data_IF_029929163235
#
_entry.id   IF_029929163235
#
_cell.length_a   1.000
_cell.length_b   1.000
_cell.length_c   1.000
_cell.angle_alpha   90.00
_cell.angle_beta   90.00
_cell.angle_gamma   90.00
#
_symmetry.space_group_name_H-M   'P 1'
#
loop_
_entity.id
_entity.type
_entity.pdbx_description
1 polymer ?
#
# COMPACT_ATOMS: atom_id res chain seq x y z
N UNK A 1 -2.13 -33.84 25.49
CA UNK A 1 -2.06 -32.70 25.12
C UNK A 1 -1.06 -32.40 24.36
N UNK A 2 -0.58 -31.99 22.90
CA UNK A 2 0.32 -31.55 22.85
C UNK A 2 0.26 -30.27 22.28
N UNK A 3 1.58 -29.71 23.00
CA UNK A 3 1.83 -28.10 23.06
C UNK A 3 2.59 -27.74 21.46
N UNK A 4 1.75 -26.76 21.20
CA UNK A 4 1.63 -26.57 19.62
C UNK A 4 2.91 -25.15 19.34
N UNK A 5 3.79 -24.98 20.06
CA UNK A 5 4.60 -23.71 19.74
C UNK A 5 5.76 -23.93 20.76
N UNK A 6 7.08 -24.52 20.52
CA UNK A 6 8.40 -24.98 21.11
C UNK A 6 9.67 -24.29 20.00
N UNK A 7 9.13 -22.95 20.33
CA UNK A 7 10.16 -21.86 19.68
C UNK A 7 10.26 -20.50 20.44
N UNK A 8 11.52 -21.00 20.91
CA UNK A 8 12.31 -19.62 22.22
C UNK A 8 12.26 -18.48 21.66
N UNK A 9 11.31 -17.64 22.43
CA UNK A 9 11.85 -16.25 21.55
C UNK A 9 13.38 -15.78 22.67
N UNK A 10 14.14 -15.77 21.69
CA UNK A 10 15.40 -15.36 22.09
C UNK A 10 15.23 -13.62 22.76
N UNK A 11 16.36 -13.22 23.19
CA UNK A 11 16.35 -11.96 23.66
C UNK A 11 16.75 -10.88 22.10
N UNK A 12 16.03 -10.12 21.86
CA UNK A 12 17.03 -9.16 20.92
C UNK A 12 17.82 -8.35 21.34
N UNK A 13 19.54 -9.07 21.34
CA UNK A 13 20.17 -8.66 21.31
C UNK A 13 21.02 -7.39 19.92
N UNK A 14 20.56 -5.87 20.58
CA UNK A 14 21.04 -4.89 19.52
C UNK A 14 22.69 -4.84 20.06
N UNK A 15 23.18 -4.28 18.79
CA UNK A 15 24.54 -4.32 19.34
C UNK A 15 25.68 -5.90 18.53
N UNK A 16 25.83 -6.29 17.92
CA UNK A 16 26.78 -6.44 17.23
C UNK A 16 26.64 -6.62 15.63
N UNK A 17 27.89 -5.37 15.38
CA UNK A 17 27.62 -5.30 13.53
C UNK A 17 29.13 -6.25 13.50
N UNK A 18 28.58 -7.57 12.82
CA UNK A 18 29.44 -8.37 12.18
C UNK A 18 29.39 -9.61 11.88
N UNK A 19 29.36 -9.59 10.52
CA UNK A 19 29.45 -10.53 9.35
C UNK A 19 28.54 -12.03 9.57
N UNK A 20 27.47 -11.96 8.71
CA UNK A 20 26.48 -12.87 8.69
C UNK A 20 25.53 -12.80 7.79
N UNK A 21 26.06 -13.06 5.88
CA UNK A 21 25.43 -12.49 5.60
C UNK A 21 25.50 -13.80 4.35
N UNK A 22 25.20 -14.73 4.77
CA UNK A 22 24.66 -16.14 3.84
C UNK A 22 22.95 -16.27 3.28
N UNK A 23 22.14 -15.18 2.88
CA UNK A 23 20.92 -15.27 2.48
C UNK A 23 20.99 -14.74 0.69
N UNK A 24 20.57 -15.23 -0.30
CA UNK A 24 20.75 -14.52 -1.48
C UNK A 24 20.33 -13.07 -1.36
N UNK A 25 21.41 -11.95 -1.67
CA UNK A 25 20.88 -10.60 -1.34
C UNK A 25 19.35 -10.68 -2.02
N UNK A 26 18.23 -10.67 -1.71
CA UNK A 26 17.06 -10.34 -1.84
C UNK A 26 17.02 -9.35 -2.76
N UNK A 27 16.62 -9.22 -4.06
CA UNK A 27 16.86 -8.33 -5.10
C UNK A 27 16.23 -7.12 -4.69
N UNK A 28 17.20 -5.95 -4.09
CA UNK A 28 16.83 -4.22 -4.22
C UNK A 28 15.72 -3.73 -4.77
N UNK A 29 14.27 -4.11 -4.73
CA UNK A 29 13.45 -3.62 -6.08
C UNK A 29 13.51 -2.05 -5.34
N UNK A 30 15.00 -1.84 -6.44
CA UNK A 30 15.17 -0.48 -6.83
C UNK A 30 14.42 0.32 -7.20
N UNK A 31 13.40 1.20 -6.86
CA UNK A 31 12.88 2.16 -7.00
C UNK A 31 14.16 3.38 -7.85
N UNK A 32 14.44 2.52 -8.88
CA UNK A 32 14.93 3.82 -9.47
C UNK A 32 14.49 4.92 -9.66
N UNK A 33 14.71 6.25 -9.30
CA UNK A 33 14.08 7.07 -9.84
C UNK A 33 13.34 7.32 -10.31
N UNK A 34 11.83 6.86 -10.97
CA UNK A 34 10.71 7.40 -11.32
C UNK A 34 10.06 8.38 -10.70
N UNK A 35 9.75 9.38 -11.45
CA UNK A 35 9.43 10.48 -11.00
C UNK A 35 7.86 9.78 -11.23
N UNK A 36 7.10 9.33 -9.92
CA UNK A 36 5.74 8.55 -9.71
C UNK A 36 4.95 10.27 -9.80
N UNK A 37 3.73 10.28 -10.89
CA UNK A 37 3.18 11.48 -10.88
C UNK A 37 1.91 10.51 -9.84
N UNK A 38 2.01 10.75 -9.17
CA UNK A 38 1.24 10.29 -7.77
C UNK A 38 0.10 11.50 -7.73
N UNK A 39 0.55 12.32 -7.53
CA UNK A 39 -0.71 13.50 -7.43
C UNK A 39 -1.84 13.91 -8.29
N UNK A 40 -1.34 13.69 -9.87
CA UNK A 40 -2.78 13.44 -10.76
C UNK A 40 -3.57 12.24 -10.26
N UNK A 41 -3.11 10.96 -10.06
CA UNK A 41 -3.33 9.99 -9.51
C UNK A 41 -4.76 9.69 -8.92
N UNK A 42 -4.16 10.31 -7.80
CA UNK A 42 -4.69 10.72 -6.10
C UNK A 42 -5.82 12.20 -6.27
N UNK A 43 -5.68 13.25 -7.29
CA UNK A 43 -6.54 13.85 -7.45
C UNK A 43 -7.34 13.33 -8.36
N UNK A 44 -7.75 12.48 -9.05
CA UNK A 44 -8.31 11.84 -10.01
C UNK A 44 -9.99 11.51 -9.24
N UNK A 45 -9.43 10.42 -7.88
CA UNK A 45 -10.07 9.81 -6.61
C UNK A 45 -11.24 10.43 -5.82
N UNK A 46 -11.12 12.00 -6.48
CA UNK A 46 -12.01 13.10 -5.92
C UNK A 46 -13.01 12.69 -6.85
N UNK A 47 -13.33 12.07 -7.81
CA UNK A 47 -14.59 11.80 -8.40
C UNK A 47 -15.58 10.53 -8.20
N UNK A 48 -14.75 9.70 -8.11
CA UNK A 48 -15.32 8.05 -7.60
C UNK A 48 -15.91 8.76 -5.69
N UNK A 49 -15.10 9.07 -5.38
CA UNK A 49 -15.51 9.84 -3.82
C UNK A 49 -16.83 10.75 -3.82
N UNK A 50 -17.12 11.36 -4.90
CA UNK A 50 -18.02 12.75 -4.74
C UNK A 50 -19.34 11.67 -5.48
N UNK A 51 -19.51 10.60 -5.55
CA UNK A 51 -20.26 10.00 -6.27
C UNK A 51 -21.08 8.61 -5.27
N UNK A 52 -20.31 8.62 -3.98
CA UNK A 52 -20.61 8.00 -3.29
C UNK A 52 -21.78 8.33 -2.38
N UNK A 53 -22.77 7.56 -2.44
CA UNK A 53 -24.82 7.81 -1.85
C UNK A 53 -24.49 8.61 -0.20
N UNK A 54 -23.80 7.37 0.80
CA UNK A 54 -23.64 8.00 2.02
C UNK A 54 -22.63 9.10 2.70
N UNK A 55 -23.22 9.98 3.01
CA UNK A 55 -22.54 11.14 3.37
C UNK A 55 -21.44 10.99 4.47
N UNK A 56 -21.66 9.84 5.22
CA UNK A 56 -20.46 9.29 6.06
C UNK A 56 -19.56 8.76 5.51
N UNK A 57 -19.62 8.00 4.61
CA UNK A 57 -19.01 7.56 4.05
C UNK A 57 -18.07 8.04 3.29
N UNK A 58 -18.98 8.56 2.56
CA UNK A 58 -17.83 9.88 1.35
C UNK A 58 -16.97 10.96 2.54
N UNK A 59 -17.52 11.07 3.90
CA UNK A 59 -16.55 12.20 4.37
C UNK A 59 -15.16 11.21 4.88
N UNK A 60 -15.35 10.12 5.40
CA UNK A 60 -14.33 9.34 5.53
C UNK A 60 -13.35 8.70 4.28
N UNK A 61 -13.92 8.23 3.16
CA UNK A 61 -13.29 8.05 1.82
C UNK A 61 -12.38 9.38 1.92
N UNK A 62 -12.90 11.02 1.96
CA UNK A 62 -12.18 12.08 1.94
C UNK A 62 -10.84 12.46 2.93
N UNK A 63 -11.06 11.92 4.21
CA UNK A 63 -10.87 12.00 4.73
C UNK A 63 -8.95 10.74 4.88
N UNK A 64 -9.69 9.43 4.50
CA UNK A 64 -8.67 8.66 3.63
C UNK A 64 -7.62 8.98 2.88
N UNK A 65 -8.32 9.34 1.88
CA UNK A 65 -7.52 9.77 0.13
C UNK A 65 -6.91 11.39 0.97
N UNK A 66 -6.86 12.35 1.68
CA UNK A 66 -6.43 13.15 2.43
C UNK A 66 -4.58 12.88 2.95
N UNK A 67 -4.98 11.69 3.73
CA UNK A 67 -4.22 11.01 4.67
C UNK A 67 -3.25 10.16 3.80
N UNK A 68 -3.85 9.48 2.78
CA UNK A 68 -3.54 8.39 1.83
C UNK A 68 -2.01 9.67 0.59
N UNK A 69 -2.60 10.81 0.38
CA UNK A 69 -1.85 12.25 -0.13
C UNK A 69 -0.61 12.59 0.63
N UNK A 70 -0.92 12.63 2.37
CA UNK A 70 0.50 13.19 3.06
C UNK A 70 1.12 11.93 2.79
N UNK A 71 0.94 10.41 3.10
CA UNK A 71 2.07 9.49 2.85
C UNK A 71 2.73 9.76 1.79
N UNK A 72 2.05 9.64 0.78
CA UNK A 72 2.81 9.52 -0.37
C UNK A 72 3.69 10.87 -0.90
N UNK A 73 3.41 11.63 0.21
CA UNK A 73 4.34 12.89 0.17
C UNK A 73 5.47 12.82 0.80
N UNK A 74 5.26 12.13 2.07
CA UNK A 74 6.57 11.91 2.62
C UNK A 74 7.31 10.75 2.55
N UNK A 75 6.64 9.65 1.73
CA UNK A 75 7.43 8.11 0.99
C UNK A 75 8.13 8.65 0.19
N UNK A 76 7.27 9.39 -1.10
CA UNK A 76 8.60 9.71 -2.19
C UNK A 76 8.77 11.25 -2.43
N UNK A 77 8.36 11.87 -1.54
CA UNK A 77 8.43 13.46 -1.55
C UNK A 77 7.38 14.07 -2.98
N UNK A 78 7.48 15.11 -3.58
CA UNK A 78 6.67 16.04 -4.33
C UNK A 78 7.76 16.16 -5.74
N UNK A 79 7.12 16.20 -6.92
CA UNK A 79 7.89 16.33 -8.10
C UNK A 79 8.85 17.17 -8.26
N UNK A 80 9.07 18.03 -7.12
CA UNK A 80 9.96 19.20 -7.12
C UNK A 80 11.11 18.74 -6.04
N UNK A 81 10.75 17.98 -5.11
CA UNK A 81 11.83 17.39 -4.19
C UNK A 81 11.61 15.90 -3.97
N UNK A 82 12.19 15.38 -4.02
CA UNK A 82 12.29 13.89 -4.06
C UNK A 82 12.75 13.69 -2.53
N UNK A 83 12.09 13.04 -1.87
CA UNK A 83 12.57 12.31 -0.40
C UNK A 83 12.88 10.85 -0.25
N UNK A 84 14.04 10.80 0.59
CA UNK A 84 15.09 9.26 0.03
C UNK A 84 15.67 8.99 1.73
N UNK A 85 14.56 9.22 2.64
CA UNK A 85 14.75 8.58 3.90
C UNK A 85 14.46 7.52 4.04
N UNK A 86 15.52 6.31 4.72
CA UNK A 86 14.63 5.09 4.43
C UNK A 86 14.36 4.94 5.76
N UNK A 87 14.40 5.37 6.78
CA UNK A 87 14.09 4.74 8.14
C UNK A 87 12.70 5.23 8.62
N UNK A 88 12.22 6.25 8.07
CA UNK A 88 10.71 6.74 8.81
C UNK A 88 9.68 5.86 7.86
N UNK A 89 9.50 4.87 6.57
CA UNK A 89 8.45 4.75 5.92
C UNK A 89 7.54 3.90 6.29
N UNK A 90 7.71 2.80 7.47
CA UNK A 90 6.78 1.89 7.67
C UNK A 90 5.67 2.87 8.86
N UNK A 91 6.47 3.67 9.58
CA UNK A 91 5.52 4.30 10.43
C UNK A 91 4.60 4.79 9.61
N UNK A 92 5.12 5.58 8.61
CA UNK A 92 4.15 6.60 7.59
C UNK A 92 3.45 6.14 6.69
N UNK A 93 3.55 4.98 5.94
CA UNK A 93 2.76 4.25 4.94
C UNK A 93 1.87 3.43 6.05
N UNK A 94 1.90 2.80 7.38
CA UNK A 94 1.04 2.28 8.19
C UNK A 94 -0.02 3.13 8.82
N UNK A 95 0.57 4.56 9.37
CA UNK A 95 -0.21 5.31 9.56
C UNK A 95 -1.69 5.86 8.89
N UNK A 96 -1.75 5.44 7.43
CA UNK A 96 -3.17 5.32 6.57
C UNK A 96 -4.13 4.04 7.65
N UNK A 97 -3.26 3.34 7.23
CA UNK A 97 -4.22 2.24 8.12
C UNK A 97 -5.17 2.53 10.27
N UNK A 98 -4.36 3.37 10.39
CA UNK A 98 -4.56 3.33 11.52
C UNK A 98 -5.07 4.59 12.15
N UNK A 99 -5.64 5.33 10.83
CA UNK A 99 -6.44 6.36 10.67
C UNK A 99 -7.68 6.26 10.05
N UNK A 100 -7.79 4.65 9.65
CA UNK A 100 -9.21 4.60 8.87
C UNK A 100 -10.32 4.87 10.17
N UNK A 101 -11.61 5.36 9.72
CA UNK A 101 -12.87 5.25 10.30
C UNK A 101 -13.21 3.70 10.84
N UNK A 102 -13.96 3.68 11.79
CA UNK A 102 -15.08 2.48 11.24
C UNK A 102 -15.66 2.54 9.77
N UNK A 103 -16.43 3.55 9.87
CA UNK A 103 -16.94 3.74 8.36
C UNK A 103 -16.74 3.34 7.42
N UNK A 104 -15.10 4.10 7.03
CA UNK A 104 -14.79 3.23 5.71
C UNK A 104 -14.42 1.65 6.07
N UNK A 105 -13.96 1.49 6.99
CA UNK A 105 -14.10 -0.05 7.26
C UNK A 105 -14.76 -1.07 7.32
N UNK A 106 -16.10 -0.65 7.11
CA UNK A 106 -17.15 -1.16 7.32
C UNK A 106 -17.55 -0.71 5.61
N UNK A 107 -17.55 0.15 4.64
CA UNK A 107 -17.86 0.57 3.64
C UNK A 107 -16.69 -0.97 2.85
N UNK A 108 -15.65 -0.59 3.02
CA UNK A 108 -14.70 -1.79 2.40
C UNK A 108 -15.31 -3.12 2.68
N UNK A 109 -15.87 -3.72 3.95
CA UNK A 109 -16.68 -4.83 4.17
C UNK A 109 -17.37 -4.84 2.52
N UNK A 110 -18.19 -4.09 2.69
CA UNK A 110 -19.72 -3.54 1.81
C UNK A 110 -19.16 -3.70 0.33
N UNK A 111 -17.72 -3.84 0.57
CA UNK A 111 -17.24 -3.53 -1.28
C UNK A 111 -17.58 -2.63 -1.83
N UNK A 112 -17.90 -0.97 -0.95
CA UNK A 112 -18.05 0.13 -1.91
C UNK A 112 -16.51 0.32 -2.99
N UNK A 113 -17.01 0.53 -3.74
CA UNK A 113 -16.00 0.74 -5.37
C UNK A 113 -14.81 1.91 -4.46
N UNK A 114 -15.29 2.90 -4.06
CA UNK A 114 -13.92 4.24 -3.87
C UNK A 114 -13.28 3.49 -2.77
N UNK A 115 -13.91 2.66 -1.30
CA UNK A 115 -13.43 2.34 -0.53
C UNK A 115 -12.25 1.62 -1.18
N UNK A 116 -12.73 0.35 -1.79
CA UNK A 116 -11.70 -0.55 -2.34
C UNK A 116 -10.71 0.36 -3.65
N UNK A 117 -11.15 1.35 -4.25
CA UNK A 117 -10.18 1.57 -5.33
C UNK A 117 -9.11 2.13 -4.24
N UNK A 118 -9.14 3.02 -2.87
CA UNK A 118 -8.36 4.03 -2.04
C UNK A 118 -7.09 2.54 -1.47
N UNK A 119 -8.08 1.23 -1.41
CA UNK A 119 -6.97 0.05 -0.99
C UNK A 119 -6.17 -0.13 -2.06
N UNK A 120 -6.61 0.20 -3.33
CA UNK A 120 -5.81 -0.27 -4.33
C UNK A 120 -4.59 0.54 -4.13
N UNK A 121 -4.80 1.58 -4.43
CA UNK A 121 -3.72 2.90 -3.78
C UNK A 121 -2.91 2.55 -3.19
N UNK A 122 -3.59 1.94 -1.68
CA UNK A 122 -2.55 1.80 -0.60
C UNK A 122 -1.29 0.90 -1.17
N UNK A 123 -1.86 -0.19 -1.66
CA UNK A 123 -1.12 -1.28 -1.95
C UNK A 123 0.23 -0.98 -2.79
N UNK A 124 0.58 0.33 -3.56
CA UNK A 124 1.30 1.81 -4.27
C UNK A 124 2.16 1.48 -2.93
N UNK A 125 1.97 2.23 -1.71
CA UNK A 125 2.66 2.12 -0.71
C UNK A 125 3.47 1.03 0.04
N UNK A 126 2.51 0.10 0.31
CA UNK A 126 3.06 -1.39 0.30
C UNK A 126 3.93 -1.82 -0.36
N UNK A 127 4.18 -1.68 -1.70
CA UNK A 127 5.18 -1.73 -2.63
C UNK A 127 6.27 -1.35 -1.91
N UNK A 128 6.32 -0.03 -2.01
CA UNK A 128 7.49 0.53 -1.27
C UNK A 128 8.35 -0.46 -0.16
N UNK A 129 7.60 -0.84 0.70
CA UNK A 129 7.53 -1.69 2.07
C UNK A 129 8.15 -3.25 1.70
N UNK A 130 7.89 -3.70 0.53
CA UNK A 130 8.57 -5.01 -0.36
C UNK A 130 9.71 -5.30 -0.06
N UNK A 131 10.60 -4.35 0.25
CA UNK A 131 12.07 -5.28 0.69
C UNK A 131 12.43 -5.51 2.33
N UNK A 132 11.38 -5.30 2.85
CA UNK A 132 11.11 -5.90 3.98
C UNK A 132 10.51 -7.82 3.80
N UNK A 133 11.13 -8.63 4.34
CA UNK A 133 10.91 -9.85 4.19
C UNK A 133 9.43 -10.14 4.26
N UNK A 134 8.86 -9.67 5.76
CA UNK A 134 6.95 -9.84 5.30
C UNK A 134 6.38 -9.63 5.25
N UNK A 135 6.60 -7.99 4.61
CA UNK A 135 5.80 -7.25 3.04
C UNK A 135 6.10 -7.69 2.12
N UNK A 136 6.75 -8.63 1.96
CA UNK A 136 6.87 -9.39 0.35
C UNK A 136 5.73 -9.82 -0.24
N UNK A 137 4.93 -9.71 -1.41
CA UNK A 137 3.62 -10.43 -1.56
C UNK A 137 2.56 -10.01 -1.20
N UNK A 138 2.73 -8.97 -0.28
CA UNK A 138 1.21 -8.16 0.30
C UNK A 138 0.55 -7.73 -0.88
N UNK A 139 0.88 -6.20 -1.43
CA UNK A 139 1.04 -5.19 -2.50
C UNK A 139 0.18 -6.35 -3.28
N UNK A 140 1.08 -6.73 -4.44
CA UNK A 140 -0.05 -7.46 -5.73
C UNK A 140 -0.67 -8.43 -4.94
N UNK A 141 -1.54 -9.13 -4.07
CA UNK A 141 -2.16 -10.38 -3.36
C UNK A 141 -3.13 -8.70 -2.93
N UNK A 142 -3.35 -7.59 -2.71
CA UNK A 142 -4.12 -6.74 -2.14
C UNK A 142 -4.95 -6.46 -3.58
N UNK A 143 -4.06 -6.24 -4.57
CA UNK A 143 -4.21 -5.14 -5.93
C UNK A 143 -4.99 -6.50 -6.49
N UNK A 144 -4.91 -7.86 -6.66
CA UNK A 144 -5.71 -8.67 -7.21
C UNK A 144 -6.96 -9.19 -6.53
N UNK A 145 -6.53 -8.70 -5.18
CA UNK A 145 -8.02 -8.74 -4.48
C UNK A 145 -9.16 -7.86 -4.95
N UNK A 146 -8.89 -6.73 -4.70
CA UNK A 146 -9.72 -5.43 -5.17
C UNK A 146 -9.76 -5.51 -6.65
N UNK A 147 -9.44 -5.96 -7.52
CA UNK A 147 -9.74 -5.88 -9.04
C UNK A 147 -10.54 -7.04 -9.47
N UNK A 148 -10.79 -8.06 -8.66
CA UNK A 148 -11.42 -9.26 -8.70
C UNK A 148 -13.04 -8.72 -8.19
N UNK A 149 -12.71 -8.13 -6.66
CA UNK A 149 -14.16 -7.44 -6.33
C UNK A 149 -14.69 -6.23 -7.14
N UNK A 150 -13.99 -5.54 -7.60
CA UNK A 150 -14.64 -4.14 -8.32
C UNK A 150 -15.24 -4.83 -9.54
N UNK A 151 -14.37 -5.26 -10.29
CA UNK A 151 -14.87 -6.14 -12.13
C UNK A 151 -14.58 -4.80 -12.67
N UNK A 152 -15.07 -5.14 -13.84
CA UNK A 152 -14.50 -4.13 -15.30
C UNK A 152 -14.92 -3.05 -15.55
N UNK A 153 -15.77 -2.40 -14.64
CA UNK A 153 -16.66 -0.72 -15.01
C UNK A 153 -15.41 0.10 -14.09
N UNK A 154 -14.33 -0.86 -12.91
CA UNK A 154 -14.11 0.56 -12.16
C UNK A 154 -12.14 0.02 -12.70
N UNK A 155 -12.11 -0.20 -13.63
CA UNK A 155 -10.63 -0.95 -14.16
C UNK A 155 -9.59 0.14 -14.01
N UNK A 156 -10.64 0.88 -14.71
CA UNK A 156 -9.74 3.00 -15.40
C UNK A 156 -9.18 3.55 -13.97
N UNK A 157 -9.88 2.73 -12.93
CA UNK A 157 -9.24 3.64 -11.98
C UNK A 157 -8.38 3.16 -11.19
N UNK A 158 -8.24 2.04 -11.14
CA UNK A 158 -7.27 0.93 -10.78
C UNK A 158 -5.76 0.70 -11.34
N UNK A 159 -6.01 0.99 -12.87
CA UNK A 159 -4.90 1.30 -13.73
C UNK A 159 -3.89 1.48 -13.25
N UNK A 160 -3.86 2.80 -12.76
CA UNK A 160 -2.08 3.47 -12.31
C UNK A 160 -1.76 2.83 -10.98
N UNK A 161 -2.71 2.18 -10.01
CA UNK A 161 -1.87 1.26 -9.11
C UNK A 161 -1.24 0.04 -9.72
N UNK A 162 -1.92 -0.87 -10.48
CA UNK A 162 -1.48 -1.61 -11.50
C UNK A 162 0.17 -1.33 -12.31
N UNK A 163 -0.29 -0.34 -12.80
CA UNK A 163 1.34 0.18 -13.63
C UNK A 163 2.30 0.07 -12.72
N UNK A 164 2.51 0.34 -11.22
CA UNK A 164 3.29 0.73 -10.12
C UNK A 164 3.78 -0.52 -10.04
N UNK A 165 3.15 -1.79 -9.19
CA UNK A 165 3.26 -2.94 -9.13
C UNK A 165 3.60 -3.71 -10.28
N UNK A 166 4.97 -3.65 -10.45
CA UNK A 166 5.49 -4.64 -11.62
C UNK A 166 5.03 -5.73 -11.36
N UNK A 167 5.00 -6.88 -9.95
CA UNK A 167 4.40 -8.32 -10.33
C UNK A 167 3.33 -8.84 -10.62
N UNK A 168 2.20 -7.41 -10.99
CA UNK A 168 1.06 -7.63 -11.61
C UNK A 168 0.97 -7.77 -13.31
N UNK A 169 1.65 -7.39 -13.94
CA UNK A 169 2.10 -7.67 -15.45
C UNK A 169 2.73 -9.13 -15.35
N UNK A 170 3.13 -9.95 -14.69
CA UNK A 170 3.48 -11.15 -14.59
C UNK A 170 2.55 -12.35 -14.59
N UNK A 171 1.80 -11.79 -13.48
CA UNK A 171 0.55 -12.72 -13.41
C UNK A 171 -0.49 -12.66 -14.30
N UNK A 172 -0.45 -11.65 -14.93
CA UNK A 172 -1.82 -12.01 -16.31
C UNK A 172 -1.49 -12.69 -17.67
N UNK A 173 -0.45 -13.06 -17.56
CA UNK A 173 0.29 -13.62 -18.79
C UNK A 173 0.76 -15.22 -18.29
N UNK A 174 -0.18 -15.84 -17.49
CA UNK A 174 0.21 -16.76 -17.35
C UNK A 174 -1.52 -18.12 -17.38
#
# INVERSE_FOLDING_TARGET
>A
MQAVFAGELGPMSFDTLGDRQDGPPHPHHGYSGVILDWEDALDRLSVPISTVADESVRGACQIALSIMKWCFQETYGTTVAPKTTADAKFNIIMAWLYCLSEEFVTSLKEKEPASLILLAYFAVLLWTLSTAWFMEGWAPHILQRVCGILGPAWTEWVKWPALQIKDFSALCTS
#
